data_IF_695771705300
#
_entry.id   IF_695771705300
#
_cell.length_a   1.000
_cell.length_b   1.000
_cell.length_c   1.000
_cell.angle_alpha   90.00
_cell.angle_beta   90.00
_cell.angle_gamma   90.00
#
_symmetry.space_group_name_H-M   'P 1'
#
loop_
_entity.id
_entity.type
_entity.pdbx_description
1 polymer ?
#
# COMPACT_ATOMS: atom_id res chain seq x y z
N UNK A 1 2.57 4.68 16.42
CA UNK A 1 3.23 2.98 16.47
C UNK A 1 3.00 2.97 14.79
N UNK A 2 3.89 3.82 13.91
CA UNK A 2 4.08 3.40 12.50
C UNK A 2 5.13 2.37 12.05
N UNK A 3 4.52 1.03 11.15
CA UNK A 3 4.46 0.15 10.79
C UNK A 3 6.69 -0.20 10.98
N UNK A 4 7.39 -0.48 11.73
CA UNK A 4 8.36 -0.15 11.95
C UNK A 4 10.00 -0.52 11.40
N UNK A 5 8.90 -0.72 10.23
CA UNK A 5 10.38 -0.82 9.06
C UNK A 5 9.73 -1.06 7.25
N UNK A 6 9.34 0.34 7.31
CA UNK A 6 9.38 0.63 6.03
C UNK A 6 9.71 2.23 5.94
N UNK A 7 10.59 2.35 5.03
CA UNK A 7 11.66 4.02 4.73
C UNK A 7 11.05 5.64 5.15
N UNK A 8 12.20 5.70 6.05
CA UNK A 8 12.19 7.07 6.88
C UNK A 8 13.03 8.12 5.89
N UNK A 9 13.13 8.08 4.65
CA UNK A 9 14.17 8.93 4.18
C UNK A 9 13.86 9.11 2.63
N UNK A 10 13.08 8.71 1.56
CA UNK A 10 12.63 8.62 0.37
C UNK A 10 10.76 9.16 0.30
N UNK A 11 10.51 10.20 -0.49
CA UNK A 11 9.27 10.91 -0.42
C UNK A 11 8.49 9.66 -1.35
N UNK A 12 8.28 8.90 -1.31
CA UNK A 12 7.68 7.80 -2.66
C UNK A 12 6.38 8.52 -2.90
N UNK A 13 6.03 9.27 -3.69
CA UNK A 13 5.13 9.59 -4.56
C UNK A 13 4.04 7.84 -4.81
N UNK A 14 2.99 8.50 -4.85
CA UNK A 14 1.75 7.48 -5.40
C UNK A 14 1.91 7.74 -7.18
N UNK A 15 2.08 6.99 -8.09
CA UNK A 15 1.50 7.31 -9.40
C UNK A 15 0.76 7.22 -9.42
N UNK A 16 -0.37 8.27 -10.34
CA UNK A 16 -1.83 8.44 -10.56
C UNK A 16 -1.74 7.46 -11.80
N UNK A 17 -1.22 6.66 -12.03
CA UNK A 17 -1.80 5.32 -13.15
C UNK A 17 -1.65 4.65 -12.35
N UNK A 18 -1.57 4.16 -10.65
CA UNK A 18 -1.76 3.34 -9.95
C UNK A 18 -2.93 2.91 -9.60
N UNK A 19 -3.77 4.29 -9.47
CA UNK A 19 -4.96 4.79 -8.80
C UNK A 19 -6.03 4.89 -9.60
N UNK A 20 -6.31 3.68 -10.22
CA UNK A 20 -7.34 3.01 -10.92
C UNK A 20 -8.80 2.86 -9.82
N UNK A 21 -9.74 2.71 -10.56
CA UNK A 21 -10.82 2.29 -9.31
C UNK A 21 -10.78 1.43 -8.69
N UNK A 22 -10.62 0.44 -9.43
CA UNK A 22 -9.98 -1.46 -8.39
C UNK A 22 -9.15 -1.11 -7.78
N UNK A 23 -8.31 -0.43 -7.60
CA UNK A 23 -7.16 -0.39 -6.77
C UNK A 23 -7.48 0.27 -5.43
N UNK A 24 -8.24 2.21 -6.01
CA UNK A 24 -8.97 2.60 -5.18
C UNK A 24 -9.95 1.89 -3.67
N UNK A 25 -10.49 1.05 -4.66
CA UNK A 25 -11.51 0.35 -3.83
C UNK A 25 -11.18 -0.33 -3.26
N UNK A 26 -9.83 -1.67 -3.36
CA UNK A 26 -9.36 -2.22 -2.74
C UNK A 26 -8.63 -1.71 -1.63
N UNK A 27 -7.93 -0.77 -1.77
CA UNK A 27 -6.65 0.32 -0.79
C UNK A 27 -8.29 0.61 0.68
N UNK A 28 -9.18 1.40 0.10
CA UNK A 28 -10.59 1.62 0.57
C UNK A 28 -11.14 0.74 1.42
N UNK A 29 -11.06 -0.63 1.51
CA UNK A 29 -11.59 -1.60 2.21
C UNK A 29 -10.82 -2.59 3.09
N UNK A 30 -9.64 -2.18 2.34
CA UNK A 30 -8.45 -2.64 3.62
C UNK A 30 -8.33 -1.73 4.40
N UNK A 31 -8.43 -0.92 4.68
CA UNK A 31 -8.32 0.42 5.66
C UNK A 31 -9.48 0.23 6.27
N UNK A 32 -10.91 0.39 5.88
CA UNK A 32 -11.96 0.58 6.26
C UNK A 32 -12.43 -1.19 7.69
N UNK A 33 -12.20 -2.04 6.77
CA UNK A 33 -12.54 -3.39 7.33
C UNK A 33 -11.00 -3.64 8.35
N UNK A 34 -10.13 -3.27 8.23
CA UNK A 34 -9.01 -3.54 8.97
C UNK A 34 -8.24 -4.96 8.07
N UNK A 35 -8.97 -5.55 6.87
CA UNK A 35 -8.40 -6.56 6.02
C UNK A 35 -7.13 -6.26 5.68
N UNK A 36 -5.86 -6.41 6.48
CA UNK A 36 -4.82 -6.15 5.86
C UNK A 36 -4.08 -7.69 5.62
N UNK A 37 -4.68 -8.73 5.84
CA UNK A 37 -4.23 -9.64 4.95
C UNK A 37 -4.51 -9.73 3.50
N UNK A 38 -5.55 -8.55 3.33
CA UNK A 38 -5.61 -8.63 1.44
C UNK A 38 -4.18 -7.91 1.21
N UNK A 39 -3.14 -7.69 1.69
CA UNK A 39 -1.76 -6.50 1.35
C UNK A 39 -1.37 -7.19 0.08
N UNK A 40 -1.08 -8.65 0.44
CA UNK A 40 -0.36 -9.09 -1.19
C UNK A 40 -1.42 -9.37 -2.33
N UNK A 41 -3.12 -9.00 -1.98
CA UNK A 41 -3.47 -8.79 -3.08
C UNK A 41 -3.76 -7.32 -3.43
N UNK A 42 -3.52 -6.40 -3.34
CA UNK A 42 -2.88 -5.22 -3.34
C UNK A 42 -1.58 -5.20 -3.94
N UNK A 43 -0.36 -5.64 -3.85
CA UNK A 43 0.82 -5.75 -3.99
C UNK A 43 0.47 -6.21 -5.68
N UNK A 44 -0.18 -7.23 -6.37
CA UNK A 44 -0.09 -8.05 -7.43
C UNK A 44 -0.82 -6.97 -7.83
N UNK A 45 -2.04 -6.20 -7.95
CA UNK A 45 -2.55 -5.01 -8.33
C UNK A 45 -2.20 -4.04 -8.68
N UNK A 46 -1.27 -3.66 -7.54
CA UNK A 46 -0.12 -2.48 -7.87
C UNK A 46 0.76 -2.67 -8.90
N UNK A 47 1.32 -4.39 -9.30
CA UNK A 47 1.99 -4.85 -10.42
C UNK A 47 1.85 -4.51 -11.91
N UNK A 48 0.37 -5.02 -11.96
CA UNK A 48 -0.39 -5.01 -12.36
C UNK A 48 -1.00 -3.57 -13.47
N UNK A 49 -0.81 -3.07 -12.65
CA UNK A 49 -0.88 -1.25 -12.64
C UNK A 49 0.33 -0.13 -13.34
N UNK A 50 1.24 -1.34 -13.19
CA UNK A 50 2.49 -0.93 -13.33
C UNK A 50 3.20 -0.24 -13.03
N UNK A 51 2.95 -0.72 -10.97
CA UNK A 51 4.05 -0.37 -10.08
C UNK A 51 5.26 -1.17 -10.33
N UNK A 52 6.68 -0.42 -10.18
CA UNK A 52 7.75 -1.33 -10.35
C UNK A 52 8.83 -1.20 -8.98
N UNK A 53 7.94 -0.38 -8.06
CA UNK A 53 8.85 0.21 -6.83
C UNK A 53 8.86 -1.26 -6.26
N UNK A 54 9.99 -1.38 -5.61
CA UNK A 54 10.23 -2.81 -4.94
C UNK A 54 9.72 -2.52 -3.57
N UNK A 55 10.12 -1.43 -2.54
CA UNK A 55 9.39 -1.06 -1.84
C UNK A 55 8.25 -1.18 -1.25
N UNK A 56 7.47 -0.87 -1.95
CA UNK A 56 6.41 -0.92 -2.12
C UNK A 56 5.60 -2.21 -2.08
N UNK A 57 6.20 -2.69 -3.18
CA UNK A 57 5.51 -4.39 -3.40
C UNK A 57 6.08 -5.33 -2.36
N UNK A 58 7.63 -5.06 -1.78
CA UNK A 58 8.15 -5.70 -1.02
C UNK A 58 7.40 -5.73 0.37
N UNK A 59 6.47 -4.85 0.93
CA UNK A 59 6.11 -4.41 1.34
C UNK A 59 4.59 -4.97 1.88
N UNK A 60 4.20 -4.74 0.61
CA UNK A 60 2.63 -5.47 0.64
C UNK A 60 2.33 -6.69 1.27
N UNK A 61 3.53 -7.53 0.10
CA UNK A 61 4.27 -9.07 0.35
C UNK A 61 4.38 -9.06 2.01
N UNK A 62 5.13 -8.50 2.24
CA UNK A 62 5.33 -8.48 4.04
C UNK A 62 4.58 -9.88 4.21
N UNK A 63 5.24 -10.60 5.40
CA UNK A 63 3.95 -10.65 6.09
C UNK A 63 3.77 -9.90 7.84
N UNK A 64 4.71 -8.64 7.35
CA UNK A 64 4.75 -7.90 8.72
C UNK A 64 3.35 -7.66 9.02
N UNK A 65 3.11 -7.31 9.97
CA UNK A 65 1.78 -7.23 10.84
C UNK A 65 1.55 -5.78 10.83
N UNK A 66 0.51 -5.86 9.61
CA UNK A 66 0.19 -4.62 8.59
C UNK A 66 -0.60 -4.40 9.79
N UNK A 67 -0.78 -2.79 10.40
CA UNK A 67 -1.85 -1.57 11.04
C UNK A 67 -2.41 -0.87 10.65
N UNK A 68 -3.30 0.24 10.74
CA UNK A 68 -3.80 1.07 11.11
C UNK A 68 -2.58 2.23 11.26
N UNK A 69 -1.87 2.87 10.00
CA UNK A 69 -0.27 3.60 9.70
C UNK A 69 0.07 2.86 9.10
N UNK A 70 -0.01 1.53 8.18
CA UNK A 70 0.33 1.28 7.11
C UNK A 70 0.79 2.29 6.11
N UNK A 71 2.05 2.41 5.91
CA UNK A 71 2.76 3.75 5.09
C UNK A 71 2.22 3.28 3.45
N UNK A 72 2.12 2.28 3.11
CA UNK A 72 1.30 2.27 1.75
C UNK A 72 0.24 2.12 1.51
N UNK A 73 -0.73 1.86 2.69
CA UNK A 73 -1.93 2.37 2.32
C UNK A 73 -2.52 3.88 2.69
N UNK A 74 -1.64 4.56 3.58
CA UNK A 74 -1.81 5.94 3.95
C UNK A 74 -1.79 6.74 2.87
N UNK A 75 -0.32 6.12 1.92
CA UNK A 75 0.11 6.84 0.29
C UNK A 75 -0.89 7.05 -0.03
N UNK A 76 -1.65 5.68 -0.66
CA UNK A 76 -2.46 5.61 -1.85
C UNK A 76 -3.59 6.33 -1.51
N UNK A 77 -4.12 6.23 -0.20
CA UNK A 77 -5.51 7.10 -0.19
C UNK A 77 -5.11 8.51 0.03
N UNK A 78 -3.88 9.25 -0.14
CA UNK A 78 -3.27 10.48 -0.07
C UNK A 78 -3.54 11.29 1.30
N UNK A 79 -3.40 10.10 2.53
CA UNK A 79 -2.94 10.76 3.64
C UNK A 79 -2.19 10.97 4.32
N UNK A 80 -1.08 11.38 3.76
CA UNK A 80 0.33 11.70 3.55
C UNK A 80 0.68 13.18 3.91
#
# INVERSE_FOLDING_TARGET
MRDIFGNPFRPVAADPAWLTSNITALVTGIYADRAFDRMPILADALQDAGCDNADILTHCRSEAQHVRGCWVVDLLLGKE
#
